data_IF_863433893320
#
_entry.id   IF_863433893320
#
_cell.length_a   1.000
_cell.length_b   1.000
_cell.length_c   1.000
_cell.angle_alpha   90.00
_cell.angle_beta   90.00
_cell.angle_gamma   90.00
#
_symmetry.space_group_name_H-M   'P 1'
#
loop_
_entity.id
_entity.type
_entity.pdbx_description
1 polymer ?
#
# COMPACT_ATOMS: atom_id res chain seq x y z
N UNK A 1 -21.63 14.10 -1.20
CA UNK A 1 -20.78 15.61 -2.59
C UNK A 1 -20.90 14.80 -3.98
N UNK A 2 -21.69 15.60 -4.80
CA UNK A 2 -21.51 15.40 -6.32
C UNK A 2 -20.32 16.10 -7.29
N UNK A 3 -18.89 15.60 -7.53
CA UNK A 3 -18.19 16.36 -8.20
C UNK A 3 -18.14 16.19 -9.35
N UNK A 4 -17.94 17.21 -10.78
CA UNK A 4 -18.07 17.30 -12.03
C UNK A 4 -17.24 16.46 -12.66
N UNK A 5 -18.14 15.83 -13.57
CA UNK A 5 -16.88 15.00 -14.55
C UNK A 5 -15.96 16.12 -15.10
N UNK A 6 -15.30 16.79 -15.03
CA UNK A 6 -14.69 17.57 -16.08
C UNK A 6 -13.22 18.09 -14.56
N UNK A 7 -13.90 18.19 -13.33
CA UNK A 7 -13.09 17.81 -11.95
C UNK A 7 -12.67 17.04 -11.78
N UNK A 8 -13.65 15.49 -11.53
CA UNK A 8 -12.57 14.57 -11.40
C UNK A 8 -11.93 13.99 -12.05
N UNK A 9 -11.84 14.12 -13.94
CA UNK A 9 -10.74 13.87 -14.67
C UNK A 9 -9.41 15.33 -14.19
N UNK A 10 -9.55 16.00 -14.29
CA UNK A 10 -8.49 16.73 -13.54
C UNK A 10 -7.92 16.41 -12.88
N UNK A 11 -8.31 15.83 -11.15
CA UNK A 11 -8.02 16.10 -10.03
C UNK A 11 -7.49 13.97 -10.00
N UNK A 12 -7.60 13.28 -11.30
CA UNK A 12 -7.89 12.11 -11.23
C UNK A 12 -8.52 11.34 -10.26
N UNK A 13 -9.51 11.77 -10.25
CA UNK A 13 -10.34 11.06 -8.91
C UNK A 13 -10.91 9.30 -9.64
N UNK A 14 -10.81 8.98 -8.83
CA UNK A 14 -11.64 7.73 -8.88
C UNK A 14 -12.86 7.21 -7.92
N UNK A 15 -13.44 5.84 -8.11
CA UNK A 15 -14.44 6.09 -6.79
C UNK A 15 -14.01 5.33 -5.76
N UNK A 16 -13.84 6.00 -4.27
CA UNK A 16 -13.45 5.48 -3.07
C UNK A 16 -11.88 6.22 -2.54
N UNK A 17 -11.52 6.94 -3.97
CA UNK A 17 -10.49 7.83 -3.25
C UNK A 17 -11.01 8.96 -2.50
N UNK A 18 -9.52 9.13 -1.23
CA UNK A 18 -9.89 10.01 0.02
C UNK A 18 -9.73 11.61 -0.76
N UNK A 19 -10.32 12.45 -0.16
CA UNK A 19 -10.33 14.06 -0.47
C UNK A 19 -10.02 14.34 1.03
N UNK A 20 -8.83 15.45 0.74
CA UNK A 20 -8.42 16.31 1.99
C UNK A 20 -8.65 17.53 1.61
N UNK A 21 -9.14 18.13 2.90
CA UNK A 21 -9.64 19.87 2.32
C UNK A 21 -9.16 20.54 3.71
N UNK A 22 -7.95 21.76 2.86
CA UNK A 22 -7.28 22.43 3.80
C UNK A 22 -7.67 23.66 3.50
N UNK A 23 -8.88 24.25 4.65
CA UNK A 23 -9.46 25.44 5.04
C UNK A 23 -8.36 26.89 5.20
N UNK A 24 -8.25 27.68 4.73
CA UNK A 24 -6.83 28.79 4.79
C UNK A 24 -7.89 29.57 5.79
N UNK A 25 -7.24 30.54 6.56
CA UNK A 25 -7.91 31.67 7.20
C UNK A 25 -8.41 32.86 5.91
N UNK A 26 -8.22 32.61 4.85
CA UNK A 26 -8.38 33.80 4.27
C UNK A 26 -10.04 33.25 3.24
N UNK A 27 -10.30 31.92 3.83
CA UNK A 27 -11.61 31.04 3.57
C UNK A 27 -11.38 30.48 1.60
N UNK A 28 -10.26 30.68 1.40
CA UNK A 28 -10.06 29.16 0.48
C UNK A 28 -9.55 27.89 1.06
N UNK A 29 -9.95 27.03 0.16
CA UNK A 29 -10.46 25.82 0.42
C UNK A 29 -9.34 24.91 -0.76
N UNK A 30 -8.34 24.05 -0.20
CA UNK A 30 -7.21 23.70 -0.79
C UNK A 30 -8.33 22.07 -0.70
N UNK A 31 -7.83 21.38 -2.07
CA UNK A 31 -8.33 20.23 -2.08
C UNK A 31 -7.07 19.35 -2.49
N UNK A 32 -6.61 18.27 -1.83
CA UNK A 32 -5.57 17.37 -2.32
C UNK A 32 -6.38 16.41 -2.22
N UNK A 33 -5.82 15.46 -3.53
CA UNK A 33 -6.42 13.58 -3.61
C UNK A 33 -5.53 13.00 -3.12
N UNK A 34 -6.28 12.27 -1.82
CA UNK A 34 -5.65 11.15 -1.06
C UNK A 34 -5.81 9.94 -2.30
N UNK A 35 -5.08 9.36 -2.48
CA UNK A 35 -4.86 7.97 -3.54
C UNK A 35 -4.70 6.79 -2.71
N UNK A 36 -6.17 5.89 -2.96
CA UNK A 36 -6.27 4.62 -1.92
C UNK A 36 -5.19 3.62 -2.88
N UNK A 37 -4.40 3.34 -2.79
CA UNK A 37 -3.70 2.28 -3.31
C UNK A 37 -4.13 0.56 -2.77
N UNK A 38 -3.91 -0.01 -3.27
CA UNK A 38 -4.25 -1.61 -2.55
C UNK A 38 -2.56 -2.06 -2.69
N UNK A 39 -2.27 -2.55 -1.89
CA UNK A 39 -0.94 -3.46 -1.52
C UNK A 39 -0.71 -3.87 -2.49
N UNK A 40 -1.43 -5.00 -3.15
CA UNK A 40 -1.12 -5.70 -4.50
C UNK A 40 -0.65 -4.61 -6.04
N UNK A 41 -1.28 -3.48 -5.82
CA UNK A 41 -1.02 -2.49 -7.03
C UNK A 41 0.58 -2.06 -6.40
N UNK A 42 1.28 -2.10 -5.20
CA UNK A 42 2.29 -1.35 -5.08
C UNK A 42 3.59 -2.42 -5.05
N UNK A 43 3.37 -3.56 -5.72
CA UNK A 43 3.95 -4.43 -5.45
C UNK A 43 5.68 -4.14 -6.48
N UNK A 44 6.25 -3.76 -6.63
CA UNK A 44 7.52 -3.44 -7.50
C UNK A 44 7.74 -2.14 -7.57
N UNK A 45 6.80 -1.24 -7.10
CA UNK A 45 7.10 0.39 -6.94
C UNK A 45 7.78 0.61 -5.75
N UNK A 46 7.15 0.04 -4.07
CA UNK A 46 7.66 0.33 -3.11
C UNK A 46 9.27 -0.13 -2.92
N UNK A 47 10.05 0.77 -2.86
CA UNK A 47 11.28 0.95 -2.70
C UNK A 47 11.68 -0.06 -1.50
N UNK A 48 12.08 -1.08 -1.48
CA UNK A 48 12.52 -2.06 -0.39
C UNK A 48 13.78 -1.64 0.00
N UNK A 49 14.40 -1.05 1.00
CA UNK A 49 15.90 -1.78 1.43
C UNK A 49 16.51 -2.73 1.87
N UNK A 50 15.62 -3.58 1.03
CA UNK A 50 16.34 -5.47 0.85
C UNK A 50 17.55 -5.31 0.09
N UNK A 51 18.41 -5.87 0.20
CA UNK A 51 19.39 -5.93 -0.69
C UNK A 51 18.38 -6.82 -1.91
N UNK A 52 19.18 -6.91 -3.21
CA UNK A 52 18.51 -8.66 -3.96
C UNK A 52 19.53 -9.34 -3.81
N UNK A 53 18.31 -10.51 -3.79
CA UNK A 53 18.54 -11.82 -2.66
C UNK A 53 18.37 -12.91 -3.89
N UNK A 54 19.16 -13.93 -4.14
CA UNK A 54 18.65 -14.80 -5.27
C UNK A 54 17.63 -15.59 -4.35
N UNK A 55 16.66 -16.47 -5.56
CA UNK A 55 15.68 -17.08 -6.03
C UNK A 55 15.88 -18.02 -4.41
N UNK A 56 17.10 -18.90 -4.59
CA UNK A 56 17.13 -19.80 -3.83
C UNK A 56 17.73 -19.66 -2.68
N UNK A 57 18.27 -18.68 -2.61
CA UNK A 57 18.50 -18.45 -0.68
C UNK A 57 16.63 -17.94 -0.34
N UNK A 58 16.42 -17.32 -0.57
CA UNK A 58 15.00 -17.02 -0.47
C UNK A 58 13.99 -18.34 0.29
N UNK A 59 13.92 -19.60 -0.77
CA UNK A 59 13.51 -20.13 -0.73
C UNK A 59 14.12 -21.17 0.40
N UNK A 60 15.54 -21.49 0.97
CA UNK A 60 15.65 -21.92 1.57
C UNK A 60 15.63 -21.57 2.89
N UNK A 61 15.47 -20.18 2.96
CA UNK A 61 15.38 -19.54 4.17
C UNK A 61 13.74 -19.65 4.91
N UNK A 62 12.63 -19.55 3.53
CA UNK A 62 11.05 -19.98 4.29
C UNK A 62 11.15 -21.38 4.27
N UNK A 63 11.91 -22.61 3.64
CA UNK A 63 11.69 -23.90 4.12
C UNK A 63 12.30 -23.74 5.62
N UNK A 64 13.04 -23.37 5.92
CA UNK A 64 13.97 -23.51 7.63
C UNK A 64 12.69 -23.11 8.22
N UNK A 65 12.42 -22.05 7.96
CA UNK A 65 11.24 -20.72 8.70
C UNK A 65 9.51 -22.04 8.82
N UNK A 66 9.45 -22.03 8.11
CA UNK A 66 8.48 -23.23 8.32
C UNK A 66 8.84 -24.91 9.11
N UNK A 67 9.82 -25.35 8.69
CA UNK A 67 10.17 -26.56 9.13
C UNK A 67 10.36 -25.92 10.60
N UNK A 68 10.82 -25.15 11.25
CA UNK A 68 10.89 -24.34 12.87
C UNK A 68 9.58 -24.20 13.49
N UNK A 69 8.99 -23.53 12.73
CA UNK A 69 7.26 -23.34 12.88
C UNK A 69 6.54 -24.92 13.17
N UNK A 70 7.13 -26.03 12.58
CA UNK A 70 5.79 -26.84 12.60
C UNK A 70 6.57 -27.60 13.82
N UNK A 71 7.43 -27.46 13.81
CA UNK A 71 8.29 -28.41 15.39
C UNK A 71 7.80 -27.82 16.44
N UNK A 72 7.75 -26.37 17.05
CA UNK A 72 7.10 -25.57 17.57
C UNK A 72 5.77 -25.82 18.05
N UNK A 73 5.10 -25.89 17.08
CA UNK A 73 3.31 -26.02 17.25
C UNK A 73 3.27 -27.44 17.53
N UNK A 74 4.52 -28.62 17.38
CA UNK A 74 4.14 -30.00 17.90
C UNK A 74 4.26 -30.29 18.91
N UNK A 75 5.87 -29.17 19.55
CA UNK A 75 5.87 -29.10 20.58
C UNK A 75 4.79 -28.69 22.02
N UNK A 76 4.01 -27.62 22.04
CA UNK A 76 3.24 -27.16 22.12
C UNK A 76 1.56 -28.34 22.49
N UNK A 77 1.78 -29.32 22.28
CA UNK A 77 0.74 -30.50 22.09
C UNK A 77 0.79 -31.68 22.86
#
# INVERSE_FOLDING_TARGET
>A
MVIPAEIRKTLGLAEGDDLTFIVNEDGEIKVEVTKKYRLSQLIGILKTNQPFRPVEEIRDEVYRTMGAKELKDGEEN
#
